data_IF_595453871033
#
_entry.id   IF_595453871033
#
_cell.length_a   1.000
_cell.length_b   1.000
_cell.length_c   1.000
_cell.angle_alpha   90.00
_cell.angle_beta   90.00
_cell.angle_gamma   90.00
#
_symmetry.space_group_name_H-M   'P 1'
#
loop_
_entity.id
_entity.type
_entity.pdbx_description
1 polymer ?
#
# COMPACT_ATOMS: atom_id res chain seq x y z
N UNK A 1 1.84 11.78 14.34
CA UNK A 1 2.13 11.24 12.77
C UNK A 1 1.30 10.06 12.99
N UNK A 2 0.33 9.80 11.51
CA UNK A 2 -0.16 8.78 11.34
C UNK A 2 0.77 7.42 10.62
N UNK A 3 0.21 6.11 10.87
CA UNK A 3 1.31 5.10 10.22
C UNK A 3 0.15 4.01 9.69
N UNK A 4 0.19 3.79 8.59
CA UNK A 4 -1.04 2.70 8.08
C UNK A 4 -0.18 1.70 7.73
N UNK A 5 -0.79 0.23 7.64
CA UNK A 5 -0.09 -0.62 7.34
C UNK A 5 -1.07 -1.42 7.05
N UNK A 6 -0.59 -2.12 6.00
CA UNK A 6 -1.72 -3.50 5.06
C UNK A 6 -0.70 -4.58 4.38
N UNK A 7 -1.61 -5.79 5.38
CA UNK A 7 -0.95 -7.30 4.44
C UNK A 7 -1.71 -7.48 3.60
N UNK A 8 -1.68 -8.07 2.50
CA UNK A 8 -2.19 -8.89 1.38
C UNK A 8 -1.55 -10.11 1.06
N UNK A 9 -2.34 -10.93 1.03
CA UNK A 9 -2.48 -12.15 -0.05
C UNK A 9 -2.75 -11.82 -1.08
N UNK A 10 -1.89 -12.56 -1.80
CA UNK A 10 -2.20 -12.65 -3.63
C UNK A 10 -2.78 -14.03 -4.39
N UNK A 11 -3.57 -13.77 -5.14
CA UNK A 11 -3.54 -15.22 -5.87
C UNK A 11 -2.50 -15.75 -6.59
N UNK A 12 -2.41 -16.80 -6.73
CA UNK A 12 -1.53 -17.87 -6.79
C UNK A 12 -0.59 -17.55 -8.38
N UNK A 13 -1.61 -17.27 -8.74
CA UNK A 13 -1.26 -16.78 -10.40
C UNK A 13 -0.38 -16.09 -10.46
N UNK A 14 0.80 -16.06 -11.23
CA UNK A 14 2.10 -14.76 -11.60
C UNK A 14 1.62 -14.46 -10.36
N UNK A 15 1.91 -15.06 -9.35
CA UNK A 15 2.29 -13.90 -7.53
C UNK A 15 3.38 -12.86 -7.70
N UNK A 16 4.74 -13.73 -8.24
CA UNK A 16 5.76 -12.76 -8.11
C UNK A 16 5.94 -11.63 -8.84
N UNK A 17 5.52 -11.87 -10.02
CA UNK A 17 5.10 -10.60 -11.22
C UNK A 17 4.28 -9.65 -10.71
N UNK A 18 2.89 -9.95 -10.04
CA UNK A 18 2.06 -9.32 -9.57
C UNK A 18 2.67 -8.24 -8.06
N UNK A 19 3.20 -9.06 -7.30
CA UNK A 19 4.14 -8.68 -6.06
C UNK A 19 4.87 -7.70 -6.53
N UNK A 20 5.81 -7.85 -7.60
CA UNK A 20 6.59 -6.87 -8.03
C UNK A 20 5.80 -5.55 -8.77
N UNK A 21 4.73 -6.11 -9.46
CA UNK A 21 4.00 -4.66 -9.95
C UNK A 21 3.21 -3.80 -9.15
N UNK A 22 3.02 -4.20 -8.16
CA UNK A 22 2.06 -3.38 -6.86
C UNK A 22 3.42 -2.76 -6.15
N UNK A 23 4.47 -3.32 -5.58
CA UNK A 23 5.32 -2.59 -4.84
C UNK A 23 5.84 -1.50 -5.85
N UNK A 24 6.19 -1.55 -7.32
CA UNK A 24 6.48 -0.78 -7.83
C UNK A 24 5.61 0.79 -8.23
N UNK A 25 4.23 0.29 -7.97
CA UNK A 25 3.20 1.11 -8.50
C UNK A 25 2.71 2.05 -7.39
N UNK A 26 2.80 1.34 -5.86
CA UNK A 26 2.78 1.74 -4.98
C UNK A 26 3.94 2.96 -4.11
N UNK A 27 5.05 2.41 -4.71
CA UNK A 27 6.28 3.26 -4.17
C UNK A 27 6.55 4.58 -5.18
N UNK A 28 5.79 4.29 -6.08
CA UNK A 28 6.28 5.34 -7.07
C UNK A 28 5.41 6.75 -6.41
N UNK A 29 4.55 6.60 -5.66
CA UNK A 29 3.76 7.29 -5.03
C UNK A 29 4.54 8.70 -3.89
N UNK A 30 5.85 7.79 -3.50
CA UNK A 30 6.31 8.51 -2.73
C UNK A 30 6.62 9.87 -3.47
N UNK A 31 6.71 11.27 -2.66
CA UNK A 31 6.98 12.41 -3.04
C UNK A 31 5.64 13.24 -3.98
N UNK A 32 4.62 12.04 -4.11
CA UNK A 32 3.52 12.46 -4.93
C UNK A 32 2.43 13.25 -4.59
N UNK A 33 1.95 12.70 -3.01
CA UNK A 33 0.61 13.25 -2.64
C UNK A 33 0.83 13.96 -1.26
N UNK A 34 0.67 14.60 -1.14
CA UNK A 34 0.66 15.68 -0.27
C UNK A 34 0.31 14.93 1.05
N UNK A 35 1.23 15.08 2.26
CA UNK A 35 1.02 14.90 3.46
C UNK A 35 1.25 13.52 3.34
N UNK A 36 1.43 12.30 2.54
CA UNK A 36 2.56 10.98 2.73
C UNK A 36 4.20 11.24 3.02
N UNK A 37 4.31 10.85 3.68
CA UNK A 37 5.65 10.92 4.10
C UNK A 37 6.62 9.92 3.98
N UNK A 38 6.19 8.90 3.77
CA UNK A 38 7.01 7.70 3.44
C UNK A 38 5.93 6.72 2.92
N UNK A 39 6.28 5.65 1.96
CA UNK A 39 5.61 4.50 1.91
C UNK A 39 6.45 3.27 1.14
N UNK A 40 6.60 2.20 1.82
CA UNK A 40 7.64 1.19 1.55
C UNK A 40 6.90 -0.35 1.41
N UNK A 41 6.65 -0.99 0.68
CA UNK A 41 6.68 -2.17 -0.04
C UNK A 41 6.84 -3.12 0.00
N UNK A 42 6.71 -4.39 0.91
CA UNK A 42 7.90 -5.41 1.16
C UNK A 42 7.42 -7.01 0.82
N UNK A 43 7.95 -7.66 0.46
CA UNK A 43 7.77 -9.06 0.10
C UNK A 43 8.14 -9.93 1.62
N UNK A 44 6.88 -10.26 2.42
CA UNK A 44 7.08 -11.08 3.51
C UNK A 44 7.68 -12.15 3.02
N UNK A 45 8.59 -12.63 3.86
CA UNK A 45 9.10 -14.28 4.46
C UNK A 45 8.56 -15.13 5.14
N UNK A 46 7.24 -14.46 6.12
CA UNK A 46 6.57 -15.13 7.19
C UNK A 46 5.38 -14.15 7.23
N UNK A 47 3.95 -14.50 7.18
CA UNK A 47 2.43 -14.85 7.21
C UNK A 47 2.14 -14.09 6.04
N UNK A 48 1.46 -13.20 5.60
CA UNK A 48 1.19 -12.60 4.54
C UNK A 48 2.00 -12.05 3.36
N UNK A 49 1.74 -12.24 2.05
CA UNK A 49 2.39 -12.50 0.96
C UNK A 49 3.04 -10.34 0.90
N UNK A 50 2.72 -9.80 1.04
CA UNK A 50 3.41 -8.39 0.73
C UNK A 50 2.63 -7.86 2.18
N UNK A 51 3.35 -7.03 2.82
CA UNK A 51 3.32 -5.62 3.71
C UNK A 51 3.70 -4.14 3.11
N UNK A 52 2.99 -3.51 3.14
CA UNK A 52 3.15 -1.93 3.28
C UNK A 52 2.60 -1.57 4.26
N UNK A 53 3.69 -0.02 4.30
CA UNK A 53 4.03 0.89 5.45
C UNK A 53 4.11 1.76 4.87
N UNK A 54 3.40 2.70 5.82
CA UNK A 54 3.22 4.26 5.58
C UNK A 54 3.15 5.24 6.41
N UNK A 55 3.72 6.50 6.02
CA UNK A 55 3.89 7.59 7.31
C UNK A 55 2.72 8.78 6.68
N UNK A 56 2.11 8.85 7.11
CA UNK A 56 1.13 10.64 6.87
C UNK A 56 1.13 11.60 8.13
N UNK A 57 0.99 13.25 7.43
CA UNK A 57 1.19 13.91 8.56
C UNK A 57 0.18 14.00 9.62
N UNK A 58 -0.74 13.48 9.14
CA UNK A 58 -1.56 13.73 9.57
C UNK A 58 -3.34 12.64 9.52
N UNK A 59 -4.60 12.58 10.27
CA UNK A 59 -5.13 11.41 9.74
C UNK A 59 -6.21 12.17 8.63
N UNK A 60 -6.15 13.41 8.49
CA UNK A 60 -6.51 14.13 7.40
C UNK A 60 -5.82 14.01 5.75
N UNK A 61 -4.24 13.73 6.18
CA UNK A 61 -3.59 13.80 4.73
C UNK A 61 -3.55 11.89 4.60
N UNK A 62 -4.13 10.80 5.42
CA UNK A 62 -4.06 9.94 5.42
C UNK A 62 -6.01 9.44 4.24
N UNK A 63 -6.82 10.13 5.17
CA UNK A 63 -8.03 10.01 4.41
C UNK A 63 -7.91 10.88 2.95
N UNK A 64 -7.71 11.70 2.68
CA UNK A 64 -7.09 12.34 1.38
C UNK A 64 -6.51 11.17 0.72
N UNK A 65 -5.83 10.83 0.71
CA UNK A 65 -4.29 9.86 0.33
C UNK A 65 -5.73 8.78 -0.57
N UNK A 66 -6.73 8.40 0.47
CA UNK A 66 -7.47 7.57 -0.09
C UNK A 66 -8.37 7.59 -1.65
N UNK A 67 -8.30 8.98 -1.55
CA UNK A 67 -9.46 9.57 -2.77
C UNK A 67 -8.45 10.13 -3.71
N UNK A 68 -7.29 10.14 -3.76
CA UNK A 68 -5.75 10.87 -4.30
C UNK A 68 -6.17 9.80 -5.71
N UNK A 69 -6.47 10.77 -6.96
CA UNK A 69 -6.36 9.93 -8.05
C UNK A 69 -5.39 9.32 -8.31
N UNK A 70 -4.09 9.61 -7.88
CA UNK A 70 -2.64 8.42 -8.03
C UNK A 70 -2.61 7.57 -7.59
N UNK A 71 -3.48 7.81 -6.09
CA UNK A 71 -3.59 6.04 -4.99
C UNK A 71 -4.82 5.43 -5.38
N UNK A 72 -5.77 6.03 -6.32
CA UNK A 72 -6.65 4.92 -7.37
C UNK A 72 -6.29 3.99 -8.43
N UNK A 73 -5.62 5.01 -8.73
CA UNK A 73 -5.07 4.48 -10.08
C UNK A 73 -3.93 3.04 -9.48
N UNK A 74 -3.24 3.43 -8.56
CA UNK A 74 -2.01 1.85 -8.12
C UNK A 74 -3.16 1.06 -7.23
N UNK A 75 -4.39 1.44 -6.56
CA UNK A 75 -4.90 0.73 -6.02
C UNK A 75 -5.72 -0.85 -6.92
N UNK A 76 -6.11 0.13 -8.35
CA UNK A 76 -6.55 -0.86 -9.71
C UNK A 76 -5.37 -1.80 -9.90
N UNK A 77 -3.97 -1.94 -9.24
CA UNK A 77 -3.16 -3.06 -9.92
C UNK A 77 -3.15 -3.58 -8.89
N UNK A 78 -3.39 -3.51 -7.56
CA UNK A 78 -3.23 -4.34 -5.75
C UNK A 78 -4.74 -5.23 -6.46
N UNK A 79 -5.81 -4.52 -6.80
CA UNK A 79 -7.29 -5.21 -6.57
C UNK A 79 -7.26 -6.35 -7.60
N UNK A 80 -6.57 -5.95 -8.62
CA UNK A 80 -6.73 -7.57 -9.89
C UNK A 80 -5.80 -8.61 -9.27
N UNK A 81 -5.22 -8.28 -8.41
CA UNK A 81 -4.12 -9.71 -7.91
C UNK A 81 -4.60 -9.75 -6.66
N UNK A 82 -5.13 -8.93 -5.67
CA UNK A 82 -5.24 -9.06 -4.21
C UNK A 82 -6.60 -10.46 -4.06
N UNK A 83 -6.43 -11.45 -2.76
CA UNK A 83 -7.14 -12.42 -2.51
C UNK A 83 -7.53 -11.78 -1.18
N UNK A 84 -6.85 -11.09 -0.13
CA UNK A 84 -7.09 -11.09 1.48
C UNK A 84 -6.27 -9.91 1.19
N UNK A 85 -7.08 -9.08 2.38
CA UNK A 85 -6.70 -7.78 2.69
C UNK A 85 -6.91 -7.56 4.06
N UNK A 86 -5.47 -7.39 4.84
CA UNK A 86 -6.32 -6.70 6.62
C UNK A 86 -5.09 -5.46 6.84
N UNK A 87 -6.06 -4.41 7.25
CA UNK A 87 -4.94 -3.04 7.32
C UNK A 87 -4.94 -2.75 8.55
N UNK A 88 -4.52 -1.94 9.74
CA UNK A 88 -4.86 -1.11 10.26
C UNK A 88 -3.40 0.32 10.65
N UNK A 89 -4.52 0.92 11.58
CA UNK A 89 -3.75 2.24 11.20
C UNK A 89 -3.40 2.89 13.14
N UNK A 90 -2.31 3.47 12.64
CA UNK A 90 -2.26 4.08 14.35
C UNK A 90 -1.62 4.92 14.39
N UNK A 91 -1.68 6.36 15.43
CA UNK A 91 -1.30 7.24 15.70
C UNK A 91 0.23 7.21 16.84
N UNK A 92 1.46 7.72 16.46
CA UNK A 92 2.02 8.28 17.46
C UNK A 92 3.24 9.60 17.57
#
# INVERSE_FOLDING_TARGET
MVRHIVLWNLHEENKGKNAAAIKAALEDLNGKIPGLRFLQVGRCYNGYDLCLYSEFDSREAAAAYRDNPLHKAAQKIVHAAMKERVAADYEC
#
